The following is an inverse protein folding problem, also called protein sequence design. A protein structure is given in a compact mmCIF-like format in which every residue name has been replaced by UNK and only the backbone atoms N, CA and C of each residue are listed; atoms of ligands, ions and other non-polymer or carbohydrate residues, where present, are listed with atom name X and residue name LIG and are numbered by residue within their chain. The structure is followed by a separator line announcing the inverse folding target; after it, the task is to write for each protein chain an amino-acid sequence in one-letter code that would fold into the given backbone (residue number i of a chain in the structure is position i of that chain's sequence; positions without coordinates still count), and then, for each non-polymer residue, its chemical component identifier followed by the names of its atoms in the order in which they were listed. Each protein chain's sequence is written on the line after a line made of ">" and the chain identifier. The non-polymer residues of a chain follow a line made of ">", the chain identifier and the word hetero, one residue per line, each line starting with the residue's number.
data_IF_868404474226
#
_entry.id   IF_868404474226
#
_cell.length_a   1.000
_cell.length_b   1.000
_cell.length_c   1.000
_cell.angle_alpha   90.00
_cell.angle_beta   90.00
_cell.angle_gamma   90.00
#
_symmetry.space_group_name_H-M   'P 1'
#
loop_
_entity.id
_entity.type
_entity.pdbx_description
1 polymer ?
#
# COMPACT_ATOMS: atom_id res chain seq x y z
N UNK A 1 23.95 -7.40 -25.51
CA UNK A 1 23.09 -6.61 -25.86
C UNK A 1 22.18 -6.12 -24.37
N UNK A 2 22.45 -5.13 -23.56
CA UNK A 2 22.22 -4.55 -22.06
C UNK A 2 20.93 -3.72 -22.43
N UNK A 3 19.42 -4.58 -22.57
CA UNK A 3 18.19 -3.74 -22.15
C UNK A 3 18.55 -2.74 -21.19
N UNK A 4 18.29 -1.36 -21.70
CA UNK A 4 17.91 -0.78 -20.66
C UNK A 4 16.80 -0.28 -20.18
N UNK A 5 16.19 -1.30 -19.24
CA UNK A 5 15.12 -0.93 -18.31
C UNK A 5 14.83 0.30 -18.00
N UNK A 6 13.99 0.90 -18.47
CA UNK A 6 13.51 2.67 -18.21
C UNK A 6 13.08 2.72 -16.46
N UNK A 7 14.01 3.10 -15.89
CA UNK A 7 13.73 2.90 -14.48
C UNK A 7 11.98 3.33 -14.49
N UNK A 8 11.43 2.91 -13.31
CA UNK A 8 10.30 3.48 -12.53
C UNK A 8 9.96 4.66 -13.10
N UNK A 9 9.07 5.10 -13.34
CA UNK A 9 8.56 6.51 -13.53
C UNK A 9 8.50 7.14 -11.94
N UNK A 10 9.46 7.78 -11.39
CA UNK A 10 9.62 8.74 -10.46
C UNK A 10 8.23 8.81 -10.11
N UNK A 11 7.73 8.88 -8.74
CA UNK A 11 6.43 9.37 -8.75
C UNK A 11 6.04 10.77 -8.75
N UNK A 12 5.49 11.00 -10.07
CA UNK A 12 5.35 12.59 -10.91
C UNK A 12 5.27 13.54 -9.54
N UNK A 13 5.80 14.60 -10.32
CA UNK A 13 5.12 15.78 -9.37
C UNK A 13 3.71 16.45 -9.31
N UNK A 14 2.98 15.57 -10.51
CA UNK A 14 1.98 15.92 -10.88
C UNK A 14 0.86 15.40 -9.93
N UNK A 15 1.02 15.76 -8.65
CA UNK A 15 0.00 15.50 -7.37
C UNK A 15 -1.51 16.15 -7.32
N UNK A 16 -1.77 16.85 -8.66
CA UNK A 16 -2.65 17.01 -8.64
C UNK A 16 -3.55 16.67 -9.57
N UNK A 17 -3.04 15.59 -10.15
CA UNK A 17 -4.00 14.80 -11.25
C UNK A 17 -5.00 14.06 -10.39
N UNK A 18 -5.98 14.20 -10.99
CA UNK A 18 -7.59 13.92 -10.06
C UNK A 18 -7.73 12.55 -9.93
N UNK A 19 -7.49 12.03 -8.63
CA UNK A 19 -7.44 10.97 -8.12
C UNK A 19 -9.02 10.56 -7.88
N UNK A 20 -9.92 9.76 -7.93
CA UNK A 20 -10.90 8.71 -7.82
C UNK A 20 -11.30 8.30 -6.84
N UNK A 21 -11.79 8.42 -5.31
CA UNK A 21 -11.65 7.56 -3.97
C UNK A 21 -12.62 6.57 -4.51
N UNK A 22 -12.33 5.39 -3.80
CA UNK A 22 -13.67 4.11 -4.28
C UNK A 22 -13.02 3.64 -2.84
N UNK A 23 -14.32 3.33 -2.17
CA UNK A 23 -14.68 2.47 -0.62
C UNK A 23 -13.91 1.56 -1.14
N UNK A 24 -13.06 1.41 0.40
CA UNK A 24 -12.56 0.03 0.10
C UNK A 24 -13.63 -1.02 0.88
N UNK A 25 -14.84 -1.03 1.50
CA UNK A 25 -15.35 -1.83 2.05
C UNK A 25 -14.66 -2.34 3.57
N UNK A 26 -13.84 -1.78 4.09
CA UNK A 26 -13.32 -1.99 5.06
C UNK A 26 -13.41 -0.81 5.79
N UNK A 27 -12.92 -1.17 7.78
CA UNK A 27 -13.33 0.19 8.33
C UNK A 27 -11.85 -0.04 9.23
N UNK A 28 -11.29 1.20 9.68
CA UNK A 28 -9.93 1.22 10.10
C UNK A 28 -9.85 0.15 11.72
N UNK A 29 -11.25 -0.18 12.21
CA UNK A 29 -11.57 -0.86 13.03
C UNK A 29 -10.89 -2.21 12.68
N UNK A 30 -11.53 -2.34 11.74
CA UNK A 30 -10.86 -3.77 11.54
C UNK A 30 -9.68 -4.24 10.75
N UNK A 31 -8.83 -3.27 10.86
CA UNK A 31 -7.40 -3.77 10.68
C UNK A 31 -6.67 -3.28 12.29
N UNK A 32 -5.72 -4.61 12.07
CA UNK A 32 -5.23 -4.83 13.44
C UNK A 32 -3.89 -3.56 13.29
N UNK A 33 -3.28 -3.22 14.63
CA UNK A 33 -2.41 -1.93 14.47
C UNK A 33 -1.35 -2.76 14.17
N UNK A 34 -0.23 -2.44 13.14
CA UNK A 34 0.32 -3.46 13.43
C UNK A 34 1.65 -3.22 14.70
N UNK A 35 1.70 -1.59 15.09
CA UNK A 35 2.62 -1.58 16.13
C UNK A 35 2.19 -2.43 17.09
N UNK A 36 1.29 -2.44 17.53
CA UNK A 36 1.27 -3.69 18.94
C UNK A 36 1.73 -5.27 18.22
N UNK A 37 2.23 -5.36 17.18
CA UNK A 37 2.99 -6.66 16.75
C UNK A 37 3.96 -6.53 16.34
N UNK A 38 5.18 -5.93 16.46
CA UNK A 38 6.27 -5.99 16.36
C UNK A 38 7.06 -7.44 15.78
N UNK A 39 7.76 -7.28 14.69
CA UNK A 39 8.66 -8.39 14.45
C UNK A 39 9.37 -8.85 15.91
N UNK A 40 9.18 -10.46 15.62
CA UNK A 40 10.31 -11.16 16.36
C UNK A 40 11.27 -11.51 15.78
N UNK A 41 12.56 -10.74 15.99
CA UNK A 41 13.33 -11.14 15.61
C UNK A 41 14.52 -11.96 16.48
N UNK A 42 15.01 -13.23 15.94
CA UNK A 42 15.91 -13.95 17.12
C UNK A 42 17.65 -13.57 16.22
N UNK A 43 18.33 -13.40 16.90
CA UNK A 43 20.39 -13.50 16.62
C UNK A 43 20.23 -15.14 16.79
N UNK A 44 20.76 -14.70 15.78
CA UNK A 44 21.76 -16.35 14.99
C UNK A 44 23.06 -16.38 15.93
N UNK A 45 23.78 -17.63 16.72
CA UNK A 45 24.69 -17.81 16.99
C UNK A 45 26.06 -16.95 15.91
N UNK A 46 25.63 -17.04 14.92
CA UNK A 46 26.42 -16.92 13.95
C UNK A 46 26.19 -14.82 13.48
N UNK A 47 25.68 -13.88 14.43
CA UNK A 47 25.71 -12.54 14.42
C UNK A 47 24.50 -12.33 13.36
N UNK A 48 23.65 -13.17 12.57
CA UNK A 48 22.81 -13.07 11.94
C UNK A 48 21.43 -13.04 12.35
N UNK A 49 20.74 -11.85 11.93
CA UNK A 49 19.37 -11.86 12.66
C UNK A 49 18.43 -12.35 11.72
N UNK A 50 17.59 -13.22 12.54
CA UNK A 50 16.56 -13.82 11.58
C UNK A 50 15.22 -13.61 11.80
N UNK A 51 14.03 -13.37 10.85
CA UNK A 51 12.91 -13.26 11.75
C UNK A 51 12.02 -14.34 12.12
N UNK A 52 11.57 -14.54 12.99
CA UNK A 52 10.97 -15.98 14.01
C UNK A 52 9.58 -15.90 13.07
N UNK A 53 9.06 -16.97 12.61
CA UNK A 53 7.49 -17.29 11.79
C UNK A 53 6.83 -17.68 13.52
N UNK A 54 6.53 -16.96 13.97
CA UNK A 54 5.06 -17.57 14.90
C UNK A 54 4.17 -18.16 14.35
N UNK A 55 3.46 -19.09 14.12
CA UNK A 55 2.22 -19.96 13.72
C UNK A 55 0.95 -19.05 14.42
N UNK A 56 1.45 -18.32 15.66
CA UNK A 56 0.33 -17.76 16.30
C UNK A 56 0.27 -16.36 16.07
N UNK A 57 1.41 -16.03 15.73
CA UNK A 57 0.88 -14.40 15.60
C UNK A 57 -0.22 -14.09 14.35
N UNK A 58 -1.19 -13.27 14.90
CA UNK A 58 -2.33 -12.84 13.93
C UNK A 58 -1.77 -11.97 12.08
N UNK A 59 -2.60 -12.06 11.40
CA UNK A 59 -2.63 -11.79 9.97
C UNK A 59 -2.83 -10.11 10.60
N UNK A 60 -1.71 -9.14 9.84
CA UNK A 60 -1.90 -8.09 10.23
C UNK A 60 -2.02 -7.23 9.21
N UNK A 61 -1.94 -7.67 7.65
CA UNK A 61 -2.00 -7.39 6.62
C UNK A 61 -3.62 -7.76 6.48
N UNK A 62 -4.94 -6.87 5.83
CA UNK A 62 -5.92 -7.25 4.94
C UNK A 62 -6.07 -7.58 3.35
N UNK A 63 -6.59 -8.34 2.48
CA UNK A 63 -6.28 -8.54 1.42
C UNK A 63 -8.10 -7.99 1.40
N UNK A 64 -7.97 -6.69 0.11
CA UNK A 64 -9.32 -6.31 -0.59
C UNK A 64 -9.52 -6.11 -1.47
N UNK A 65 -10.32 -6.12 -2.85
CA UNK A 65 -10.40 -6.21 -3.67
C UNK A 65 -10.97 -4.34 -4.46
N UNK A 66 -10.83 -4.13 -4.79
CA UNK A 66 -11.16 -2.43 -4.94
C UNK A 66 -11.28 -2.32 -6.94
N UNK A 67 -12.28 -2.26 -7.69
CA UNK A 67 -12.39 -2.29 -9.03
C UNK A 67 -11.64 -3.28 -9.81
N UNK A 68 -11.91 -4.04 -9.47
CA UNK A 68 -10.77 -5.71 -9.55
C UNK A 68 -9.20 -5.73 -9.31
N UNK A 69 -8.44 -4.66 -8.69
CA UNK A 69 -7.40 -4.94 -8.39
C UNK A 69 -7.36 -5.29 -7.08
N UNK A 70 -6.46 -6.48 -6.79
CA UNK A 70 -6.50 -6.96 -5.30
C UNK A 70 -4.87 -5.62 -4.42
N UNK A 71 -5.88 -5.48 -3.10
CA UNK A 71 -4.73 -4.72 -2.91
C UNK A 71 -4.18 -5.57 -1.04
N UNK A 72 -3.35 -4.84 -0.70
CA UNK A 72 -3.05 -5.22 1.00
C UNK A 72 -3.34 -4.03 1.81
N UNK A 73 -3.92 -3.86 2.50
CA UNK A 73 -4.42 -2.76 3.50
C UNK A 73 -3.53 -3.45 5.33
N UNK A 74 -2.60 -1.84 5.42
CA UNK A 74 -1.91 -2.51 6.73
C UNK A 74 -2.51 -0.86 7.10
N UNK A 75 -2.64 -1.13 8.85
CA UNK A 75 -2.97 -0.22 9.84
C UNK A 75 -1.41 -0.14 10.66
N UNK A 76 -1.05 1.35 10.91
CA UNK A 76 0.01 1.66 11.78
C UNK A 76 -0.30 3.05 12.51
N UNK A 77 -0.58 3.01 13.83
CA UNK A 77 -1.76 4.11 14.20
C UNK A 77 -3.05 4.64 13.80
N UNK A 78 -2.74 5.63 12.98
CA UNK A 78 -3.92 6.77 12.63
C UNK A 78 -3.75 6.53 11.43
N UNK A 79 -2.81 5.95 10.92
CA UNK A 79 -2.21 5.84 9.31
C UNK A 79 -2.44 4.68 8.78
N UNK A 80 -3.60 4.91 7.54
CA UNK A 80 -3.57 3.37 6.57
C UNK A 80 -2.48 2.97 5.32
N UNK A 81 -2.22 2.01 4.87
CA UNK A 81 -1.37 2.07 3.50
C UNK A 81 -2.01 1.11 2.98
N UNK A 82 -1.86 1.18 1.45
CA UNK A 82 -2.76 0.26 0.88
C UNK A 82 -1.77 0.16 -0.48
N UNK A 83 -1.16 -1.58 -0.74
CA UNK A 83 -0.10 -1.76 -1.59
C UNK A 83 -0.56 -2.67 -2.55
N UNK A 84 -0.49 -3.23 -3.39
CA UNK A 84 -0.60 -4.35 -4.45
C UNK A 84 -0.51 -5.28 -3.56
N UNK A 85 -1.98 -6.68 -3.92
CA UNK A 85 -1.87 -7.72 -2.91
C UNK A 85 -0.10 -8.55 -3.39
N UNK A 86 0.59 -8.52 -4.49
CA UNK A 86 1.52 -9.10 -4.97
C UNK A 86 2.54 -8.79 -4.87
N UNK A 87 3.83 -8.93 -4.23
CA UNK A 87 5.02 -8.81 -4.14
C UNK A 87 5.85 -8.47 -5.52
N UNK A 88 6.17 -7.79 -6.40
CA UNK A 88 6.50 -7.92 -7.75
C UNK A 88 8.08 -8.59 -8.12
N UNK A 89 8.66 -8.92 -7.06
CA UNK A 89 9.93 -10.19 -6.93
C UNK A 89 9.54 -11.46 -7.21
N UNK A 90 8.72 -12.51 -6.05
CA UNK A 90 8.10 -13.38 -6.38
C UNK A 90 6.80 -13.50 -6.10
N UNK A 91 5.59 -12.51 -6.18
CA UNK A 91 4.21 -12.67 -6.23
C UNK A 91 3.57 -13.15 -5.14
N UNK A 92 4.72 -13.05 -3.71
CA UNK A 92 4.10 -13.89 -2.84
C UNK A 92 3.28 -12.36 -2.18
N UNK A 93 1.82 -13.44 -1.26
CA UNK A 93 0.89 -12.19 -0.89
C UNK A 93 0.88 -11.24 0.37
N UNK A 94 1.37 -10.19 -0.02
CA UNK A 94 1.77 -9.30 1.08
C UNK A 94 0.70 -8.99 2.13
N UNK A 95 -0.84 -9.45 1.55
CA UNK A 95 -1.46 -9.40 2.90
C UNK A 95 -1.05 -10.19 4.35
N UNK A 96 -0.16 -11.19 4.12
CA UNK A 96 0.40 -11.73 5.08
C UNK A 96 1.64 -11.88 5.41
N UNK A 97 2.33 -10.25 4.80
CA UNK A 97 3.78 -9.52 5.29
C UNK A 97 3.39 -9.16 6.18
N UNK A 98 4.61 -8.18 6.80
CA UNK A 98 5.08 -7.37 7.79
C UNK A 98 4.93 -5.97 7.46
N UNK A 99 4.20 -5.11 8.14
CA UNK A 99 4.86 -3.67 7.87
C UNK A 99 5.47 -3.25 9.48
N UNK A 100 6.60 -2.56 9.10
CA UNK A 100 7.92 -2.16 10.46
C UNK A 100 8.12 -0.80 10.16
N UNK A 101 8.86 -0.46 11.21
CA UNK A 101 9.77 0.97 10.92
C UNK A 101 11.04 0.58 11.04
N UNK A 102 11.34 0.95 9.99
CA UNK A 102 13.09 0.83 9.88
C UNK A 102 13.88 1.56 10.19
N UNK A 103 13.39 2.94 10.40
CA UNK A 103 14.42 4.11 11.45
C UNK A 103 14.75 3.41 12.73
N UNK A 104 14.31 2.56 13.42
CA UNK A 104 14.04 1.77 14.50
C UNK A 104 15.07 1.28 14.79
N UNK A 105 15.56 0.43 13.39
CA UNK A 105 16.55 -0.69 13.60
C UNK A 105 17.95 -0.42 13.59
N UNK A 106 17.73 0.64 13.91
CA UNK A 106 19.58 1.21 14.67
C UNK A 106 20.42 0.69 13.22
N UNK A 107 19.93 1.23 12.01
CA UNK A 107 20.69 1.72 10.60
C UNK A 107 21.21 2.62 10.86
N UNK A 108 22.05 3.40 10.66
CA UNK A 108 22.96 4.59 10.90
C UNK A 108 21.84 5.08 9.35
N UNK A 109 21.83 6.01 9.21
CA UNK A 109 21.14 6.94 8.18
C UNK A 109 22.51 6.98 7.00
N UNK A 110 21.78 5.88 6.72
CA UNK A 110 22.30 5.83 5.01
C UNK A 110 23.68 7.11 4.52
N UNK A 111 24.59 6.94 5.30
CA UNK A 111 26.00 7.89 4.88
C UNK A 111 25.74 7.90 3.53
N UNK A 112 25.18 8.47 2.50
CA UNK A 112 25.54 8.59 1.34
C UNK A 112 26.44 8.85 0.91
N UNK A 113 27.44 7.72 0.79
CA UNK A 113 28.69 7.51 0.33
C UNK A 113 29.03 8.96 -0.73
N UNK A 114 29.21 9.84 -0.22
CA UNK A 114 30.12 11.02 -1.58
C UNK A 114 31.50 10.11 -1.66
N UNK A 115 31.44 9.43 -2.87
CA UNK A 115 32.28 9.38 -3.84
C UNK A 115 33.18 10.70 -3.29
N UNK A 116 33.82 10.20 -2.50
CA UNK A 116 35.02 11.44 -2.51
C UNK A 116 36.39 11.34 -3.81
N UNK A 117 35.89 11.78 -5.00
CA UNK A 117 36.39 11.68 -6.11
C UNK A 117 37.98 12.19 -5.39
N UNK A 118 38.77 11.87 -5.31
CA UNK A 118 40.04 12.29 -4.82
C UNK A 118 40.54 13.23 -6.12
N UNK A 119 40.95 14.50 -5.59
CA UNK A 119 41.65 15.52 -6.46
C UNK A 119 41.89 15.71 -7.61
N UNK A 120 41.51 16.47 -8.51
CA UNK A 120 41.30 17.98 -8.60
C UNK A 120 40.59 18.21 -9.55
N UNK A 121 39.93 19.34 -9.38
CA UNK A 121 40.04 21.33 -10.06
C UNK A 121 39.47 21.81 -9.62
N UNK A 122 39.42 22.97 -8.42
CA UNK A 122 38.68 23.86 -7.89
C UNK A 122 38.38 24.75 -9.03
N UNK A 123 36.90 25.13 -8.82
CA UNK A 123 36.23 25.94 -9.33
C UNK A 123 34.86 25.16 -9.94
N UNK A 124 34.24 24.09 -9.74
CA UNK A 124 32.77 23.79 -10.33
C UNK A 124 31.82 24.36 -9.22
N UNK A 125 30.91 25.32 -9.84
CA UNK A 125 30.24 25.72 -8.25
C UNK A 125 28.97 25.11 -8.25
N UNK A 126 28.24 25.13 -7.04
CA UNK A 126 27.84 25.07 -6.06
C UNK A 126 26.51 24.72 -6.28
N UNK A 127 25.87 24.13 -7.26
CA UNK A 127 24.47 23.44 -7.41
C UNK A 127 24.48 21.75 -7.46
N UNK A 128 25.12 21.37 -6.44
CA UNK A 128 24.27 20.62 -5.44
C UNK A 128 23.25 20.19 -5.35
N UNK A 129 22.12 20.58 -5.80
CA UNK A 129 20.48 19.80 -5.85
C UNK A 129 20.30 19.00 -4.40
N UNK A 130 20.03 19.85 -3.59
CA UNK A 130 20.32 19.26 -1.59
C UNK A 130 19.23 18.25 -2.42
N UNK A 131 19.73 16.92 -2.39
CA UNK A 131 18.65 15.51 -2.47
C UNK A 131 17.88 15.76 -1.58
N UNK A 132 16.71 15.60 -2.05
CA UNK A 132 15.04 16.18 -1.77
C UNK A 132 15.34 15.31 -0.13
N UNK A 133 15.30 16.07 1.10
CA UNK A 133 15.13 14.93 2.05
C UNK A 133 14.23 14.68 2.29
N UNK A 134 13.98 13.54 2.37
CA UNK A 134 13.01 12.54 2.77
C UNK A 134 11.93 13.28 4.37
N UNK A 135 10.88 13.14 4.12
CA UNK A 135 10.29 13.80 5.39
C UNK A 135 10.39 12.98 6.30
N UNK A 136 10.55 13.85 7.47
CA UNK A 136 10.88 13.03 8.83
C UNK A 136 10.14 12.14 9.51
N UNK A 137 9.02 11.46 8.92
CA UNK A 137 7.75 10.47 9.31
C UNK A 137 8.79 9.09 9.44
N UNK A 138 7.96 8.23 9.98
CA UNK A 138 8.63 6.95 10.74
C UNK A 138 8.75 6.32 9.17
N UNK A 139 10.25 5.33 8.87
CA UNK A 139 10.35 4.68 7.65
C UNK A 139 9.49 3.37 7.41
N UNK A 140 8.56 3.57 7.29
CA UNK A 140 7.86 2.27 7.37
C UNK A 140 7.76 1.58 6.21
N UNK A 141 7.95 -0.12 6.05
CA UNK A 141 8.48 -0.77 5.46
C UNK A 141 7.43 -1.79 5.29
N UNK A 142 7.19 -2.20 4.12
CA UNK A 142 6.09 -3.65 3.95
C UNK A 142 7.18 -4.72 3.54
N UNK A 143 7.27 -5.51 4.24
CA UNK A 143 8.18 -7.23 3.73
C UNK A 143 7.21 -8.03 3.19
N UNK A 144 7.89 -8.54 2.29
CA UNK A 144 7.31 -9.64 1.76
C UNK A 144 7.68 -11.03 2.73
N UNK A 145 6.64 -11.62 3.28
CA UNK A 145 6.78 -12.99 3.64
C UNK A 145 7.35 -14.46 3.35
N UNK A 146 7.53 -13.92 1.68
CA UNK A 146 8.39 -15.31 1.11
C UNK A 146 10.45 -15.07 1.13
N UNK A 147 10.60 -14.00 0.71
CA UNK A 147 11.84 -13.46 0.54
C UNK A 147 12.01 -12.64 1.23
N UNK A 148 11.37 -11.99 2.85
CA UNK A 148 11.80 -10.50 3.18
C UNK A 148 12.25 -9.47 2.82
N UNK A 149 11.62 -9.38 1.46
CA UNK A 149 12.08 -8.11 0.48
C UNK A 149 10.78 -6.74 1.26
N UNK A 150 12.05 -6.11 1.77
CA UNK A 150 11.33 -4.58 2.41
C UNK A 150 11.19 -3.56 0.90
N UNK A 151 9.99 -2.84 1.06
CA UNK A 151 9.59 -2.04 0.51
C UNK A 151 9.24 -0.62 1.72
N UNK A 152 9.42 0.28 1.17
CA UNK A 152 8.93 1.81 1.59
C UNK A 152 7.22 1.69 1.54
N UNK A 153 6.75 2.06 2.39
CA UNK A 153 5.46 1.85 1.91
C UNK A 153 4.95 3.52 1.88
N UNK A 154 5.69 4.86 1.82
CA UNK A 154 5.25 5.95 1.43
C UNK A 154 5.81 6.05 -0.27
N UNK A 155 7.07 5.17 -0.73
CA UNK A 155 7.53 5.61 -2.05
C UNK A 155 6.93 4.01 -2.79
N UNK A 156 6.83 3.02 -2.40
CA UNK A 156 7.07 1.94 -2.88
C UNK A 156 7.73 1.01 -3.14
N UNK A 157 9.40 1.66 -3.00
CA UNK A 157 10.96 1.57 -3.43
C UNK A 157 11.13 0.31 -2.70
N UNK A 158 12.19 -0.66 -3.33
CA UNK A 158 12.69 -1.37 -2.77
C UNK A 158 13.83 -0.86 -1.37
N UNK A 159 13.88 -1.29 -0.22
CA UNK A 159 14.80 -0.73 0.77
C UNK A 159 16.21 -1.98 0.57
N UNK A 160 16.11 -2.80 -0.01
CA UNK A 160 16.89 -3.76 -0.52
C UNK A 160 17.60 -4.24 -1.49
N UNK A 161 18.66 -3.93 -2.05
CA UNK A 161 19.43 -4.20 -2.98
C UNK A 161 19.33 -6.02 -4.00
N UNK A 162 18.76 -4.99 -5.03
CA UNK A 162 19.44 -4.40 -6.38
C UNK A 162 18.68 -2.62 -6.40
N UNK A 163 17.65 -3.19 -5.41
CA UNK A 163 16.66 -1.77 -5.05
C UNK A 163 15.89 -1.24 -6.29
N UNK A 164 16.23 -2.19 -7.47
CA UNK A 164 15.06 -2.22 -8.90
C UNK A 164 13.41 -2.53 -8.81
N UNK A 165 13.48 -3.09 -7.59
CA UNK A 165 11.93 -3.17 -7.39
C UNK A 165 11.06 -2.39 -6.75
N UNK A 166 10.06 -2.08 -7.48
CA UNK A 166 8.82 -1.06 -7.31
C UNK A 166 7.61 -1.86 -6.75
N UNK A 167 7.18 -1.46 -5.83
CA UNK A 167 5.70 -2.25 -5.03
C UNK A 167 4.88 -0.78 -5.57
N UNK A 168 3.80 -1.01 -6.41
CA UNK A 168 2.64 -0.09 -6.26
C UNK A 168 1.76 0.33 -5.66
N UNK A 169 1.84 1.33 -5.01
CA UNK A 169 1.35 1.82 -3.79
C UNK A 169 0.43 2.45 -4.29
N UNK A 170 -0.71 2.48 -3.01
CA UNK A 170 -2.09 3.20 -3.88
C UNK A 170 -2.52 4.22 -2.49
N UNK A 171 -2.64 5.71 -3.01
CA UNK A 171 -3.61 7.05 -2.08
C UNK A 171 -4.64 6.29 -1.29
N UNK A 172 -4.77 6.59 0.03
CA UNK A 172 -5.57 6.47 0.99
C UNK A 172 -6.03 7.71 1.94
N UNK A 173 -7.08 7.72 2.28
CA UNK A 173 -8.07 8.15 3.16
C UNK A 173 -8.59 7.97 3.78
N UNK A 174 -8.93 8.52 5.61
CA UNK A 174 -9.62 8.25 6.57
C UNK A 174 -11.47 9.29 6.09
N UNK A 175 -12.24 8.52 5.41
CA UNK A 175 -13.43 9.04 5.88
C UNK A 175 -14.59 8.57 6.83
N UNK A 176 -15.32 9.45 7.68
CA UNK A 176 -16.33 9.15 8.17
C UNK A 176 -17.55 8.46 7.50
N UNK A 177 -17.93 7.34 8.06
CA UNK A 177 -18.87 6.59 7.59
C UNK A 177 -20.00 7.18 6.99
N UNK A 178 -20.89 8.15 7.63
CA UNK A 178 -21.79 9.01 7.19
C UNK A 178 -21.39 10.15 5.68
N UNK A 179 -20.20 10.04 5.96
CA UNK A 179 -20.01 11.05 4.37
C UNK A 179 -19.72 9.83 3.24
N UNK A 180 -19.06 8.76 3.79
CA UNK A 180 -19.62 7.42 2.64
C UNK A 180 -20.08 7.14 1.74
N UNK A 181 -21.00 6.88 3.20
CA UNK A 181 -22.46 6.39 2.29
C UNK A 181 -23.35 7.26 1.72
N UNK A 182 -22.81 8.52 1.97
CA UNK A 182 -23.59 9.60 1.36
C UNK A 182 -22.77 9.80 0.22
N UNK A 183 -21.80 9.60 0.03
CA UNK A 183 -21.13 9.52 -1.59
C UNK A 183 -21.43 8.64 -1.93
N UNK A 184 -21.07 7.36 -1.82
CA UNK A 184 -22.12 5.74 -2.67
C UNK A 184 -23.42 6.12 -2.96
N UNK A 185 -24.10 6.56 -2.01
CA UNK A 185 -25.99 6.64 -2.44
C UNK A 185 -25.63 7.64 -3.73
N UNK A 186 -25.05 8.78 -3.63
CA UNK A 186 -24.92 9.81 -4.87
C UNK A 186 -24.43 9.26 -6.32
N UNK A 187 -23.01 8.38 -6.03
CA UNK A 187 -22.52 7.87 -7.24
C UNK A 187 -23.91 6.51 -7.58
N UNK A 188 -24.07 5.85 -7.02
CA UNK A 188 -25.58 4.89 -7.40
C UNK A 188 -26.66 5.89 -7.91
N UNK A 189 -27.07 7.15 -7.57
CA UNK A 189 -28.06 8.12 -8.10
C UNK A 189 -27.64 8.11 -9.91
N UNK A 190 -26.58 8.59 -10.06
CA UNK A 190 -25.83 8.91 -11.30
C UNK A 190 -25.85 8.07 -12.44
N UNK A 191 -26.36 6.67 -11.40
CA UNK A 191 -26.12 5.16 -12.96
C UNK A 191 -27.96 5.44 -12.65
N UNK A 192 -28.68 5.27 -13.47
CA UNK A 192 -29.73 4.83 -14.57
C UNK A 192 -30.89 6.30 -14.80
N UNK A 193 -31.01 6.19 -16.18
CA UNK A 193 -31.39 4.84 -17.06
C UNK A 193 -31.41 5.34 -17.99
N UNK A 194 -30.35 4.96 -19.39
CA UNK A 194 -30.43 4.98 -20.37
C UNK A 194 -30.88 3.33 -21.28
N UNK A 195 -32.09 3.52 -21.51
CA UNK A 195 -32.45 1.75 -21.23
C UNK A 195 -32.84 1.53 -22.97
N UNK A 196 -32.13 0.67 -23.40
CA UNK A 196 -32.44 -0.62 -23.96
C UNK A 196 -33.00 -2.14 -24.12
N UNK A 197 -34.27 -2.24 -23.95
CA UNK A 197 -34.61 -3.25 -23.05
C UNK A 197 -34.19 -4.67 -23.05
N UNK A 198 -34.52 -5.53 -22.45
CA UNK A 198 -34.35 -7.00 -22.47
C UNK A 198 -35.15 -7.85 -21.16
N UNK A 199 -36.02 -9.21 -21.89
CA UNK A 199 -36.87 -9.59 -20.82
C UNK A 199 -36.32 -9.60 -19.59
N UNK A 200 -36.70 -10.10 -18.16
CA UNK A 200 -36.06 -10.94 -17.07
C UNK A 200 -36.62 -12.49 -17.05
N UNK A 201 -35.39 -12.98 -16.67
CA UNK A 201 -36.16 -14.38 -16.66
C UNK A 201 -36.04 -14.44 -15.05
N UNK A 202 -37.13 -15.73 -14.47
CA UNK A 202 -37.75 -15.56 -13.44
C UNK A 202 -36.72 -16.55 -12.51
N UNK A 203 -37.34 -15.95 -11.37
CA UNK A 203 -37.21 -16.68 -10.00
C UNK A 203 -36.16 -18.20 -9.66
N UNK A 204 -35.64 -17.27 -8.09
CA UNK A 204 -34.92 -18.36 -7.53
C UNK A 204 -34.10 -17.77 -6.08
N UNK A 205 -35.16 -18.06 -5.05
CA UNK A 205 -34.83 -18.03 -4.17
C UNK A 205 -33.82 -17.33 -2.72
N UNK A 206 -33.85 -16.59 -2.16
CA UNK A 206 -33.29 -16.01 -0.46
C UNK A 206 -32.88 -16.49 0.37
N UNK A 207 -31.85 -15.77 1.01
CA UNK A 207 -31.12 -16.41 1.80
C UNK A 207 -31.09 -15.03 2.49
N UNK A 208 -31.22 -14.93 3.87
CA UNK A 208 -31.12 -13.91 4.90
C UNK A 208 -30.05 -14.26 5.48
N UNK A 209 -28.96 -13.08 5.60
CA UNK A 209 -27.86 -13.30 6.91
C UNK A 209 -28.51 -12.16 7.58
N UNK A 210 -28.52 -13.01 9.04
CA UNK A 210 -28.59 -12.40 10.19
C UNK A 210 -27.72 -10.99 10.38
N UNK A 211 -28.35 -9.90 10.71
CA UNK A 211 -27.30 -8.63 11.15
C UNK A 211 -27.48 -9.28 12.77
N UNK A 212 -26.72 -9.30 13.39
CA UNK A 212 -26.65 -9.38 14.68
C UNK A 212 -26.18 -8.00 15.41
N UNK A 213 -26.92 -7.54 16.07
CA UNK A 213 -27.22 -6.11 16.79
C UNK A 213 -26.32 -6.04 17.49
N UNK A 214 -25.42 -5.18 17.90
CA UNK A 214 -24.31 -4.53 19.11
C UNK A 214 -24.79 -3.04 19.04
N UNK A 215 -25.32 -2.82 20.58
CA UNK A 215 -25.74 -0.96 20.80
C UNK A 215 -25.30 -0.75 21.28
N UNK A 216 -24.25 0.79 20.95
CA UNK A 216 -23.67 1.82 21.39
C UNK A 216 -21.85 1.23 22.00
N UNK A 217 -21.33 1.39 21.45
CA UNK A 217 -20.34 2.64 21.74
C UNK A 217 -19.94 3.10 20.24
N UNK A 218 -20.92 4.30 19.92
CA UNK A 218 -20.51 4.95 18.93
C UNK A 218 -19.47 5.69 18.64
N UNK A 219 -18.19 4.93 18.52
CA UNK A 219 -17.05 5.09 17.98
C UNK A 219 -17.33 5.09 16.93
N UNK A 220 -17.16 6.79 16.11
CA UNK A 220 -17.42 7.30 14.88
C UNK A 220 -16.49 6.04 13.59
N UNK A 221 -17.02 4.90 13.31
CA UNK A 221 -16.41 4.26 12.55
C UNK A 221 -15.65 5.07 11.25
N UNK A 222 -14.17 4.70 10.96
CA UNK A 222 -13.71 5.09 10.16
C UNK A 222 -13.64 4.40 8.87
N UNK A 223 -14.07 4.50 7.73
CA UNK A 223 -14.55 4.02 6.52
C UNK A 223 -12.92 4.48 5.41
N UNK A 224 -12.63 3.41 4.93
CA UNK A 224 -11.44 3.25 4.40
C UNK A 224 -11.77 3.77 2.59
N UNK A 225 -11.04 4.75 2.40
CA UNK A 225 -11.59 4.98 0.46
C UNK A 225 -9.75 5.00 -0.16
N UNK A 226 -9.76 4.49 -1.10
CA UNK A 226 -8.48 4.30 -2.58
C UNK A 226 -8.74 5.37 -2.83
N UNK A 227 -7.37 5.71 -3.18
CA UNK A 227 -7.01 6.63 -4.55
C UNK A 227 -6.96 5.89 -5.51
N UNK A 228 -7.23 6.39 -6.84
CA UNK A 228 -7.04 5.87 -7.95
C UNK A 228 -7.11 6.92 -9.40
N UNK A 229 -5.86 6.87 -9.68
CA UNK A 229 -4.96 8.23 -11.20
C UNK A 229 -6.25 7.52 -12.15
N UNK A 230 -6.83 8.61 -13.00
CA UNK A 230 -7.59 8.59 -13.81
C UNK A 230 -7.24 7.73 -14.97
N UNK A 231 -6.00 7.73 -15.01
CA UNK A 231 -5.35 7.22 -16.32
C UNK A 231 -5.25 5.90 -16.48
N UNK A 232 -5.21 5.26 -15.10
CA UNK A 232 -4.92 3.58 -15.13
C UNK A 232 -6.57 2.65 -15.59
N UNK A 233 -7.19 3.14 -15.99
CA UNK A 233 -8.56 2.53 -16.43
C UNK A 233 -8.49 2.08 -17.53
N UNK A 234 -7.62 2.39 -18.70
CA UNK A 234 -7.47 1.75 -19.96
C UNK A 234 -6.37 0.41 -19.99
N UNK A 235 -5.76 -0.41 -19.30
CA UNK A 235 -4.47 -0.46 -19.65
C UNK A 235 -4.87 -2.11 -18.89
N UNK A 236 -5.97 -2.45 -18.64
CA UNK A 236 -6.23 -3.49 -17.55
C UNK A 236 -6.67 -4.77 -18.49
N UNK A 237 -7.08 -4.49 -20.17
CA UNK A 237 -8.16 -5.34 -20.87
C UNK A 237 -6.50 -6.46 -22.29
N UNK A 238 -5.66 -5.63 -21.74
CA UNK A 238 -4.58 -6.86 -22.69
C UNK A 238 -3.85 -7.37 -22.11
N UNK A 239 -3.61 -8.53 -21.74
CA UNK A 239 -2.15 -9.53 -21.67
C UNK A 239 -3.05 -10.96 -21.66
N UNK A 240 -2.87 -11.80 -22.53
CA UNK A 240 -2.97 -13.36 -23.24
C UNK A 240 -2.68 -14.42 -21.83
N UNK A 241 -4.11 -15.22 -21.09
CA UNK A 241 -4.00 -16.44 -21.45
C UNK A 241 -3.86 -17.61 -22.25
#
# INVERSE_FOLDING_TARGET
>A
MAATRAGPPSPSKDRDAPLFWLPAGVCLEDLLDCRDWPPQLEMTVTGHTRRRKDPRRPQLGKGVTVNGIELALFRWGSSVFASAARCPHMKGKLEVGDIEDISTQGMPPRRVQRTHSLGLDSDFDEDVAAAPQRPRGPALCVTCPVHGFQFDAATGISVMPPGSFHLQMFPTRLVKEEDADSRAARAAAVKEPGGLGGEPPASGSAAAAAAAGGEAVSERRRAIEIGFEALNLSSLDDEDF
#
